data_IF_506669450223
#
_entry.id   IF_506669450223
#
_cell.length_a   1.000
_cell.length_b   1.000
_cell.length_c   1.000
_cell.angle_alpha   90.00
_cell.angle_beta   90.00
_cell.angle_gamma   90.00
#
_symmetry.space_group_name_H-M   'P 1'
#
loop_
_entity.id
_entity.type
_entity.pdbx_description
1 polymer ?
#
# COMPACT_ATOMS: atom_id res chain seq x y z
N UNK A 1 -27.28 7.22 -17.67
CA UNK A 1 -26.19 6.67 -16.33
C UNK A 1 -25.63 8.01 -16.36
N UNK A 2 -25.83 8.29 -15.08
CA UNK A 2 -25.60 9.22 -14.40
C UNK A 2 -24.15 10.26 -14.81
N UNK A 3 -24.13 11.41 -14.65
CA UNK A 3 -23.16 12.08 -15.10
C UNK A 3 -22.23 11.98 -14.12
N UNK A 4 -20.82 11.03 -14.56
CA UNK A 4 -20.02 11.05 -13.36
C UNK A 4 -19.06 12.44 -13.54
N UNK A 5 -18.94 13.10 -11.87
CA UNK A 5 -18.43 14.73 -12.03
C UNK A 5 -16.97 14.47 -12.31
N UNK A 6 -16.24 15.57 -12.87
CA UNK A 6 -14.54 15.41 -12.63
C UNK A 6 -13.72 15.11 -11.09
N UNK A 7 -14.50 15.72 -9.91
CA UNK A 7 -13.96 15.70 -8.69
C UNK A 7 -13.99 14.44 -8.86
N UNK A 8 -15.56 13.21 -8.55
CA UNK A 8 -15.43 11.71 -8.29
C UNK A 8 -14.28 11.20 -9.10
N UNK A 9 -14.07 11.33 -10.05
CA UNK A 9 -12.85 10.68 -11.10
C UNK A 9 -11.97 11.16 -10.84
N UNK A 10 -11.40 12.05 -10.31
CA UNK A 10 -10.04 12.61 -9.62
C UNK A 10 -10.10 12.03 -8.51
N UNK A 11 -10.67 11.31 -7.20
CA UNK A 11 -10.95 11.21 -5.96
C UNK A 11 -11.04 9.84 -6.37
N UNK A 12 -11.65 9.24 -7.12
CA UNK A 12 -11.51 7.59 -7.02
C UNK A 12 -10.44 6.61 -7.96
N UNK A 13 -9.25 7.93 -8.68
CA UNK A 13 -7.85 7.51 -9.31
C UNK A 13 -7.22 7.91 -8.45
N UNK A 14 -7.15 9.06 -7.40
CA UNK A 14 -6.59 8.90 -6.22
C UNK A 14 -6.21 7.65 -5.52
N UNK A 15 -7.67 7.32 -4.53
CA UNK A 15 -7.88 5.80 -4.23
C UNK A 15 -7.41 4.92 -5.03
N UNK A 16 -7.51 4.67 -6.08
CA UNK A 16 -6.64 3.07 -6.94
C UNK A 16 -5.16 3.67 -6.98
N UNK A 17 -4.46 4.97 -7.06
CA UNK A 17 -3.08 5.28 -6.66
C UNK A 17 -2.23 4.67 -5.51
N UNK A 18 -3.54 4.95 -4.71
CA UNK A 18 -3.61 4.52 -2.48
C UNK A 18 -3.16 3.19 -2.96
N UNK A 19 -3.99 2.55 -3.39
CA UNK A 19 -4.20 1.03 -3.37
C UNK A 19 -3.00 0.38 -3.99
N UNK A 20 -2.83 1.24 -4.72
CA UNK A 20 -1.38 0.63 -5.84
C UNK A 20 -0.27 1.05 -5.32
N UNK A 21 -0.10 2.03 -4.51
CA UNK A 21 1.26 2.03 -3.33
C UNK A 21 1.23 0.27 -2.19
N UNK A 22 0.03 0.84 -1.87
CA UNK A 22 0.21 -0.27 -0.76
C UNK A 22 0.39 -1.89 -1.20
N UNK A 23 -0.30 -1.83 -2.18
CA UNK A 23 0.25 -3.40 -3.35
C UNK A 23 1.78 -3.48 -3.29
N UNK A 24 2.44 -2.52 -3.91
CA UNK A 24 3.90 -2.04 -4.07
C UNK A 24 4.14 -2.82 -2.48
N UNK A 25 4.12 -1.89 -1.69
CA UNK A 25 4.54 -1.66 -0.21
C UNK A 25 4.86 -3.07 0.08
N UNK A 26 3.61 -3.76 -0.12
CA UNK A 26 3.51 -5.44 1.05
C UNK A 26 4.23 -6.40 0.08
N UNK A 27 4.45 -5.89 -1.55
CA UNK A 27 5.50 -7.14 -2.29
C UNK A 27 6.87 -6.76 -2.09
N UNK A 28 7.10 -5.29 -1.86
CA UNK A 28 8.57 -5.05 -1.15
C UNK A 28 9.09 -5.07 0.03
N UNK A 29 7.96 -5.79 1.08
CA UNK A 29 7.71 -5.84 2.97
C UNK A 29 7.98 -7.77 2.32
N UNK A 30 7.69 -8.38 1.20
CA UNK A 30 7.46 -9.83 1.11
C UNK A 30 8.93 -10.53 1.61
N UNK A 31 10.18 -9.94 1.59
CA UNK A 31 11.75 -10.80 1.86
C UNK A 31 11.37 -10.40 3.38
N UNK A 32 11.20 -9.02 3.73
CA UNK A 32 11.35 -9.31 5.04
C UNK A 32 10.48 -9.98 6.02
N UNK A 33 9.06 -10.16 5.64
CA UNK A 33 8.24 -11.08 5.96
C UNK A 33 8.42 -12.63 6.17
N UNK A 34 9.07 -12.85 4.81
CA UNK A 34 9.54 -14.25 5.11
C UNK A 34 10.72 -14.72 6.01
N UNK A 35 11.77 -13.74 5.91
CA UNK A 35 12.84 -13.74 6.66
C UNK A 35 12.56 -13.65 8.19
N UNK A 36 11.29 -12.90 8.96
CA UNK A 36 11.01 -12.85 9.81
C UNK A 36 10.13 -14.51 10.56
N UNK A 37 9.54 -14.50 9.74
CA UNK A 37 8.40 -15.57 10.07
C UNK A 37 8.94 -17.28 9.61
N UNK A 38 9.67 -16.96 8.81
CA UNK A 38 10.60 -18.71 8.32
C UNK A 38 11.77 -18.73 8.80
N UNK A 39 12.33 -17.73 9.09
CA UNK A 39 13.85 -17.35 9.77
C UNK A 39 14.71 -18.51 8.73
N UNK A 40 14.80 -19.10 8.11
CA UNK A 40 16.01 -20.01 7.34
C UNK A 40 17.40 -19.54 6.83
N UNK A 41 17.67 -20.03 6.60
CA UNK A 41 19.23 -19.82 6.21
C UNK A 41 19.36 -18.76 4.28
N UNK A 42 18.31 -19.68 3.73
CA UNK A 42 17.67 -19.11 2.57
C UNK A 42 17.24 -17.47 2.57
N UNK A 43 16.79 -17.60 3.66
CA UNK A 43 15.68 -16.15 3.51
C UNK A 43 16.76 -15.12 4.12
N UNK A 44 17.87 -15.41 4.89
CA UNK A 44 18.95 -14.53 5.61
C UNK A 44 19.72 -14.35 4.53
N UNK A 45 20.11 -15.07 3.77
CA UNK A 45 20.76 -15.02 2.66
C UNK A 45 20.40 -14.04 1.14
N UNK A 46 18.94 -14.66 1.09
CA UNK A 46 18.10 -13.19 0.10
C UNK A 46 18.33 -12.02 1.10
N UNK A 47 17.72 -12.02 2.04
CA UNK A 47 17.84 -10.63 2.66
C UNK A 47 18.89 -10.00 2.63
N UNK A 48 20.64 -10.68 2.68
CA UNK A 48 21.79 -10.07 2.54
C UNK A 48 22.20 -9.78 0.97
N UNK A 49 21.40 -10.54 0.36
CA UNK A 49 21.40 -10.13 -1.17
C UNK A 49 21.13 -8.87 -1.50
N UNK A 50 19.49 -8.45 -1.19
CA UNK A 50 18.95 -6.99 -1.66
C UNK A 50 19.70 -6.21 -0.77
N UNK A 51 20.20 -6.46 0.50
CA UNK A 51 20.63 -5.21 1.36
C UNK A 51 21.71 -4.85 0.60
N UNK A 52 22.54 -5.63 -0.31
CA UNK A 52 23.58 -4.83 -0.95
C UNK A 52 22.95 -4.27 -2.40
N UNK A 53 22.11 -4.50 -2.70
CA UNK A 53 21.20 -3.65 -3.66
C UNK A 53 20.74 -2.08 -3.03
N UNK A 54 20.90 -1.58 -1.85
CA UNK A 54 20.17 -0.39 -1.27
C UNK A 54 19.00 -0.71 -0.53
N UNK A 55 18.28 -2.24 -0.74
CA UNK A 55 17.39 -2.15 -0.14
C UNK A 55 17.01 -1.73 0.86
N UNK A 56 15.56 -0.79 1.69
CA UNK A 56 15.23 -0.75 2.69
C UNK A 56 13.69 -0.89 2.89
N UNK A 57 13.66 -2.01 3.77
CA UNK A 57 12.23 -2.49 3.83
C UNK A 57 11.46 -1.36 5.23
N UNK A 58 12.47 -0.64 5.90
CA UNK A 58 11.98 0.29 6.19
C UNK A 58 11.10 1.70 5.47
N UNK A 59 11.40 1.85 4.53
CA UNK A 59 10.67 2.79 3.62
C UNK A 59 9.19 2.46 3.13
N UNK A 60 9.10 0.79 2.71
CA UNK A 60 7.83 0.38 2.45
C UNK A 60 6.81 0.29 3.57
N UNK A 61 7.22 -0.08 4.85
CA UNK A 61 6.66 0.13 6.07
C UNK A 61 6.13 1.35 6.33
N UNK A 62 6.95 2.24 6.32
CA UNK A 62 6.23 3.84 6.80
C UNK A 62 5.76 4.06 5.68
N UNK A 63 5.87 4.49 4.79
CA UNK A 63 5.37 4.71 3.29
C UNK A 63 4.10 3.88 2.67
N UNK A 64 3.98 2.28 2.78
CA UNK A 64 2.87 1.85 2.76
C UNK A 64 1.70 2.06 3.84
N UNK A 65 2.49 2.11 5.27
CA UNK A 65 1.71 2.20 6.28
C UNK A 65 1.17 3.36 6.50
N UNK A 66 1.37 4.70 6.39
CA UNK A 66 0.99 6.40 6.05
C UNK A 66 -0.03 5.92 4.72
N UNK A 67 -0.04 5.50 3.46
CA UNK A 67 -0.88 5.03 2.44
C UNK A 67 -1.98 4.49 2.87
N UNK A 68 -1.41 3.54 3.77
CA UNK A 68 -2.89 2.64 3.67
C UNK A 68 -3.70 3.56 4.54
N UNK A 69 -3.14 3.93 5.81
CA UNK A 69 -4.34 5.00 6.55
C UNK A 69 -4.95 5.40 5.39
N UNK A 70 -4.56 6.85 5.03
CA UNK A 70 -4.88 7.84 4.41
C UNK A 70 -5.99 6.99 3.34
N UNK A 71 -5.51 5.90 2.71
CA UNK A 71 -6.32 5.18 1.83
C UNK A 71 -7.35 4.61 2.04
N UNK A 72 -7.70 4.21 3.57
CA UNK A 72 -8.84 3.48 4.14
C UNK A 72 -9.81 4.68 4.44
N UNK A 73 -9.31 5.40 5.04
CA UNK A 73 -9.89 6.73 5.73
C UNK A 73 -10.83 7.15 4.19
N UNK A 74 -10.10 7.88 2.89
CA UNK A 74 -10.32 7.99 1.50
C UNK A 74 -11.71 7.21 1.54
N UNK A 75 -11.35 5.90 1.38
CA UNK A 75 -12.39 5.02 1.04
C UNK A 75 -13.76 5.21 1.83
N UNK A 76 -13.26 5.25 3.30
CA UNK A 76 -14.53 4.87 4.09
C UNK A 76 -15.39 6.41 3.84
N UNK A 77 -14.75 7.50 3.70
CA UNK A 77 -15.47 8.83 3.61
C UNK A 77 -16.06 8.19 1.98
N UNK A 78 -15.29 8.56 1.32
CA UNK A 78 -16.26 7.82 -0.73
C UNK A 78 -17.91 6.96 -0.13
N UNK A 79 -17.43 5.95 1.01
CA UNK A 79 -18.55 5.06 1.18
C UNK A 79 -19.65 5.66 1.70
N UNK A 80 -19.47 6.34 2.47
CA UNK A 80 -20.17 7.33 3.38
C UNK A 80 -20.78 8.45 2.50
N UNK A 81 -20.29 9.26 1.64
CA UNK A 81 -20.58 10.29 1.16
C UNK A 81 -21.59 9.79 0.01
N UNK A 82 -21.33 8.47 -1.00
CA UNK A 82 -22.24 7.99 -1.76
C UNK A 82 -23.38 7.15 -1.31
N UNK A 83 -23.69 6.63 -0.13
CA UNK A 83 -24.76 6.28 0.51
C UNK A 83 -25.58 7.07 1.27
N UNK A 84 -25.22 8.49 0.75
CA UNK A 84 -25.85 9.77 1.66
C UNK A 84 -25.78 9.91 2.97
N UNK A 85 -25.05 9.55 3.91
CA UNK A 85 -24.93 9.06 5.64
C UNK A 85 -23.83 10.39 5.45
N UNK A 86 -23.18 11.42 5.26
CA UNK A 86 -22.72 12.69 5.20
C UNK A 86 -23.05 13.32 3.85
#
# INVERSE_FOLDING_TARGET
MGSQSTFRTVFLLALMGGWLIVGASLMYLFPLLADLLVSSERTHVWMQTLSRSGYNPMLAVVAGGITLIITVIGNIIWHQRSEGKI
#
